data_IF_536980636881
#
_entry.id   IF_536980636881
#
_cell.length_a   1.000
_cell.length_b   1.000
_cell.length_c   1.000
_cell.angle_alpha   90.00
_cell.angle_beta   90.00
_cell.angle_gamma   90.00
#
_symmetry.space_group_name_H-M   'P 1'
#
loop_
_entity.id
_entity.type
_entity.pdbx_description
1 polymer ?
#
# COMPACT_ATOMS: atom_id res chain seq x y z
N UNK A 1 6.74 -21.32 -6.20
CA UNK A 1 6.87 -19.92 -5.80
C UNK A 1 7.68 -19.17 -4.38
N UNK A 2 8.67 -18.34 -3.95
CA UNK A 2 9.31 -17.87 -4.03
C UNK A 2 9.39 -17.82 -2.67
N UNK A 3 8.45 -17.82 -1.36
CA UNK A 3 8.11 -17.58 -0.28
C UNK A 3 8.28 -16.58 0.48
N UNK A 4 8.02 -15.54 -0.49
CA UNK A 4 7.55 -13.76 -0.07
C UNK A 4 6.28 -13.62 -0.11
N UNK A 5 5.90 -12.96 0.50
CA UNK A 5 4.08 -11.88 1.09
C UNK A 5 4.21 -11.26 -0.37
N UNK A 6 3.08 -10.58 -0.97
CA UNK A 6 3.11 -9.86 -2.05
C UNK A 6 2.60 -8.80 -1.60
N UNK A 7 3.08 -7.06 -1.59
CA UNK A 7 2.69 -5.97 -1.42
C UNK A 7 1.73 -5.41 -2.65
N UNK A 8 0.77 -4.70 -3.01
CA UNK A 8 0.27 -4.01 -4.04
C UNK A 8 -0.75 -2.89 -3.62
N UNK A 9 -0.80 -1.73 -4.83
CA UNK A 9 -1.51 -1.36 -4.85
C UNK A 9 -3.17 -0.65 -5.28
N UNK A 10 -3.54 -0.05 -4.74
CA UNK A 10 -5.71 -0.56 -5.56
C UNK A 10 -5.97 0.89 -5.62
N UNK A 11 -6.59 1.30 -6.16
CA UNK A 11 -6.99 2.52 -6.92
C UNK A 11 -8.22 1.92 -7.17
N UNK A 12 -9.20 3.15 -6.68
CA UNK A 12 -10.96 3.11 -7.28
C UNK A 12 -11.14 3.89 -8.39
N UNK A 13 -11.34 2.91 -9.72
CA UNK A 13 -11.82 3.91 -10.64
C UNK A 13 -13.06 4.26 -11.05
N UNK A 14 -13.17 5.41 -12.16
CA UNK A 14 -14.58 5.41 -12.10
C UNK A 14 -15.86 4.96 -11.88
N UNK A 15 -15.62 3.57 -12.36
CA UNK A 15 -16.93 2.36 -12.74
C UNK A 15 -17.16 2.26 -11.25
N UNK A 16 -16.29 2.62 -10.42
CA UNK A 16 -16.28 1.83 -8.84
C UNK A 16 -15.64 0.45 -9.09
N UNK A 17 -14.56 0.06 -10.37
CA UNK A 17 -13.59 -1.39 -9.81
C UNK A 17 -12.76 -0.70 -9.05
N UNK A 18 -11.85 -1.87 -8.91
CA UNK A 18 -10.72 -1.83 -8.49
C UNK A 18 -9.15 -2.12 -9.74
N UNK A 19 -8.28 -0.92 -9.45
CA UNK A 19 -7.21 -1.20 -10.53
C UNK A 19 -6.04 -1.67 -9.88
N UNK A 20 -5.28 -2.64 -10.31
CA UNK A 20 -3.95 -2.62 -9.31
C UNK A 20 -2.90 -1.85 -10.32
N UNK A 21 -2.61 -0.79 -9.60
CA UNK A 21 -1.26 0.14 -10.08
C UNK A 21 -0.83 1.29 -8.54
N UNK A 22 0.43 2.22 -8.93
CA UNK A 22 0.58 2.13 -7.92
C UNK A 22 0.39 4.03 -8.11
N UNK A 23 0.75 4.75 -9.21
CA UNK A 23 0.08 6.27 -9.59
C UNK A 23 -1.38 6.05 -9.94
N UNK A 24 -1.56 7.35 -9.12
CA UNK A 24 -3.11 8.00 -9.77
C UNK A 24 -2.86 8.30 -10.79
N UNK A 25 -1.59 8.72 -12.06
CA UNK A 25 -1.58 9.15 -13.10
C UNK A 25 -1.08 7.67 -14.03
N UNK A 26 -1.94 8.06 -14.89
CA UNK A 26 -1.22 6.98 -16.38
C UNK A 26 0.13 7.30 -16.74
N UNK A 27 0.38 8.46 -16.62
CA UNK A 27 1.49 9.50 -17.25
C UNK A 27 2.61 8.67 -16.94
N UNK A 28 2.75 8.27 -15.80
CA UNK A 28 4.83 7.30 -15.60
C UNK A 28 4.71 5.88 -16.18
N UNK A 29 3.66 5.24 -15.84
CA UNK A 29 3.53 3.93 -16.30
C UNK A 29 3.12 3.84 -17.32
N UNK A 30 1.96 4.10 -18.44
CA UNK A 30 1.52 4.00 -19.69
C UNK A 30 1.55 5.05 -20.25
N UNK A 31 2.36 6.32 -19.92
CA UNK A 31 2.66 7.70 -21.12
C UNK A 31 1.49 8.42 -21.27
N UNK A 32 0.17 7.72 -20.47
CA UNK A 32 -1.03 8.73 -20.78
C UNK A 32 -1.58 9.71 -20.33
N UNK A 33 -1.37 11.21 -20.44
CA UNK A 33 -1.81 12.05 -19.00
C UNK A 33 -3.48 12.15 -18.62
N UNK A 34 -3.92 10.91 -17.93
CA UNK A 34 -4.75 10.43 -17.91
C UNK A 34 -4.97 10.49 -16.06
N UNK A 35 -5.80 10.33 -15.28
CA UNK A 35 -5.79 9.31 -13.69
C UNK A 35 -6.75 8.25 -13.85
N UNK A 36 -6.22 7.69 -13.18
CA UNK A 36 -7.43 5.83 -12.73
C UNK A 36 -8.63 6.41 -12.38
N UNK A 37 -8.73 7.16 -11.61
CA UNK A 37 -10.01 8.18 -10.86
C UNK A 37 -10.92 8.33 -11.90
N UNK A 38 -10.64 8.75 -13.11
CA UNK A 38 -11.59 9.88 -14.13
C UNK A 38 -12.02 8.80 -15.40
N UNK A 39 -11.62 7.92 -15.27
CA UNK A 39 -11.86 6.44 -16.23
C UNK A 39 -12.47 5.40 -15.94
N UNK A 40 -12.74 4.82 -16.64
CA UNK A 40 -13.49 3.28 -16.21
C UNK A 40 -12.01 2.30 -16.12
N UNK A 41 -12.35 0.99 -15.72
CA UNK A 41 -11.49 -0.07 -15.63
C UNK A 41 -11.02 -0.50 -17.23
N UNK A 42 -12.08 -0.49 -18.12
CA UNK A 42 -12.37 -1.07 -19.41
C UNK A 42 -11.26 0.09 -20.10
N UNK A 43 -11.66 1.39 -20.04
CA UNK A 43 -11.02 2.18 -20.82
C UNK A 43 -9.01 2.15 -20.05
N UNK A 44 -8.98 1.76 -18.94
CA UNK A 44 -7.80 2.01 -18.49
C UNK A 44 -6.71 0.83 -18.83
N UNK A 45 -7.80 -0.37 -19.12
CA UNK A 45 -7.10 -1.57 -20.11
C UNK A 45 -6.82 -1.32 -21.46
N UNK A 46 -6.96 -0.50 -21.66
CA UNK A 46 -6.78 0.17 -23.21
C UNK A 46 -4.73 0.37 -23.56
N UNK A 47 -4.62 0.92 -21.88
CA UNK A 47 -3.02 1.08 -22.07
C UNK A 47 -2.04 -0.24 -21.47
N UNK A 48 -0.85 -0.27 -22.22
CA UNK A 48 0.26 -0.99 -21.67
C UNK A 48 1.24 -0.38 -20.47
N UNK A 49 1.47 -1.24 -19.83
CA UNK A 49 2.78 -1.07 -18.77
C UNK A 49 3.95 -0.95 -18.91
N UNK A 50 4.40 0.26 -19.41
CA UNK A 50 5.58 0.56 -19.43
C UNK A 50 6.43 0.35 -20.87
N UNK A 51 7.32 -0.66 -21.09
CA UNK A 51 7.30 -1.66 -22.34
C UNK A 51 7.12 -2.82 -22.32
N UNK A 52 6.09 -2.87 -21.89
CA UNK A 52 5.40 -4.58 -21.78
C UNK A 52 4.25 -4.48 -22.51
N UNK A 53 3.67 -5.53 -22.38
CA UNK A 53 2.74 -5.89 -23.41
C UNK A 53 1.39 -6.36 -22.02
N UNK A 54 1.58 -6.09 -21.12
CA UNK A 54 0.41 -6.20 -19.73
C UNK A 54 -0.34 -4.91 -19.79
N UNK A 55 -1.44 -5.15 -19.23
CA UNK A 55 -2.55 -4.55 -18.69
C UNK A 55 -2.73 -3.88 -17.79
N UNK A 56 -3.52 -2.50 -17.23
CA UNK A 56 -3.46 -2.39 -15.60
C UNK A 56 -4.65 -3.32 -15.02
N UNK A 57 -3.96 -4.60 -14.35
CA UNK A 57 -4.75 -5.59 -13.70
C UNK A 57 -6.16 -5.19 -13.31
N UNK A 58 -7.46 -5.98 -13.34
CA UNK A 58 -8.28 -6.10 -12.26
C UNK A 58 -7.86 -6.57 -11.04
N UNK A 59 -8.19 -6.02 -10.14
CA UNK A 59 -7.95 -6.52 -8.35
C UNK A 59 -8.67 -7.86 -8.13
N UNK A 60 -9.49 -8.23 -8.83
CA UNK A 60 -10.57 -9.66 -8.75
C UNK A 60 -9.72 -10.25 -9.38
N UNK A 61 -8.91 -10.56 -10.54
CA UNK A 61 -8.54 -10.86 -11.16
C UNK A 61 -7.05 -11.61 -10.50
N UNK A 62 -6.33 -10.25 -9.94
CA UNK A 62 -5.13 -10.31 -9.47
C UNK A 62 -5.09 -11.62 -7.83
N UNK A 63 -6.34 -11.08 -7.39
CA UNK A 63 -6.39 -12.39 -6.21
C UNK A 63 -6.84 -13.78 -6.55
N UNK A 64 -7.54 -14.06 -7.52
CA UNK A 64 -7.89 -15.60 -8.22
C UNK A 64 -6.37 -15.94 -8.91
N UNK A 65 -5.26 -15.12 -9.39
CA UNK A 65 -4.28 -15.62 -9.95
C UNK A 65 -3.16 -15.83 -8.71
N UNK A 66 -3.64 -15.08 -7.45
CA UNK A 66 -2.24 -15.38 -6.41
C UNK A 66 -2.97 -16.28 -5.40
N UNK A 67 -4.57 -16.52 -5.52
CA UNK A 67 -5.12 -17.56 -5.07
C UNK A 67 -4.83 -18.49 -3.67
N UNK A 68 -4.60 -17.38 -3.15
CA UNK A 68 -4.25 -17.40 -1.28
C UNK A 68 -2.98 -18.45 -0.91
N UNK A 69 -2.01 -18.53 -2.28
CA UNK A 69 -0.28 -19.07 -2.00
C UNK A 69 1.17 -18.35 -1.29
N UNK A 70 0.21 -16.90 -0.85
CA UNK A 70 1.14 -16.30 -0.71
C UNK A 70 0.20 -14.91 0.59
N UNK A 71 0.41 -14.26 1.60
CA UNK A 71 0.07 -13.52 2.47
C UNK A 71 0.20 -12.08 1.41
N UNK A 72 -1.20 -11.47 1.59
CA UNK A 72 -1.12 -9.96 0.90
C UNK A 72 -1.25 -9.03 1.95
N UNK A 73 -0.50 -7.73 1.49
CA UNK A 73 -0.16 -6.54 2.02
C UNK A 73 -1.18 -5.48 0.95
N UNK A 74 -2.52 -4.99 1.02
CA UNK A 74 -3.16 -4.30 0.34
C UNK A 74 -3.02 -2.73 0.32
N UNK A 75 -2.59 -1.59 -0.22
CA UNK A 75 -2.30 -0.52 0.16
C UNK A 75 -3.56 -0.02 -0.44
N UNK A 76 -4.41 0.59 0.23
CA UNK A 76 -5.50 1.89 -0.59
C UNK A 76 -5.33 2.94 -0.34
N UNK A 77 -5.26 3.56 -1.76
CA UNK A 77 -4.62 4.93 -2.17
C UNK A 77 -5.84 5.23 -2.37
N UNK A 78 -6.08 6.50 -1.45
CA UNK A 78 -7.25 7.06 -1.11
C UNK A 78 -6.74 8.30 -2.09
N UNK A 79 -7.92 8.85 -3.03
CA UNK A 79 -7.98 10.14 -3.78
C UNK A 79 -9.46 10.59 -3.46
N UNK A 80 -9.52 12.27 -3.68
CA UNK A 80 -10.65 13.06 -3.41
C UNK A 80 -11.23 12.77 -2.26
N UNK A 81 -10.74 12.07 -1.26
CA UNK A 81 -12.00 11.89 -0.28
C UNK A 81 -12.96 10.75 -0.52
N UNK A 82 -12.51 9.32 -1.20
CA UNK A 82 -12.91 8.53 -1.76
C UNK A 82 -13.12 7.06 -0.64
N UNK A 83 -12.21 7.52 0.15
CA UNK A 83 -11.75 5.98 1.46
C UNK A 83 -13.08 5.12 1.99
N UNK A 84 -14.08 5.83 2.07
CA UNK A 84 -15.06 4.98 2.51
C UNK A 84 -15.65 3.72 1.21
N UNK A 85 -16.11 4.37 0.10
CA UNK A 85 -16.01 3.98 -1.10
C UNK A 85 -14.82 2.58 -1.42
N UNK A 86 -13.53 2.89 -1.25
CA UNK A 86 -12.74 2.82 -1.48
C UNK A 86 -12.60 0.84 -0.66
N UNK A 87 -12.70 1.50 0.11
CA UNK A 87 -12.65 0.31 2.03
C UNK A 87 -13.58 -0.88 1.54
N UNK A 88 -15.11 0.06 1.14
CA UNK A 88 -15.72 -0.84 1.47
C UNK A 88 -15.66 -1.92 -0.47
N UNK A 89 -15.42 -1.46 -1.20
CA UNK A 89 -14.81 -2.11 -2.85
C UNK A 89 -13.74 -2.94 -2.25
N UNK A 90 -12.64 -2.60 -1.58
CA UNK A 90 -11.73 -3.81 -1.34
C UNK A 90 -12.07 -4.63 -0.88
N UNK A 91 -12.75 -4.18 0.26
CA UNK A 91 -13.00 -5.67 1.32
C UNK A 91 -14.63 -6.45 0.82
N UNK A 92 -15.31 -5.81 -0.11
CA UNK A 92 -15.60 -7.07 -1.04
C UNK A 92 -15.27 -8.01 -1.63
N UNK A 93 -14.57 -8.04 -2.23
CA UNK A 93 -13.28 -8.45 -3.12
C UNK A 93 -12.97 -9.43 -1.57
N UNK A 94 -11.54 -8.68 -1.56
CA UNK A 94 -10.89 -9.17 0.26
C UNK A 94 -11.83 -10.47 1.22
N UNK A 95 -13.16 -10.26 1.27
CA UNK A 95 -14.50 -11.24 1.73
C UNK A 95 -14.35 -12.66 0.93
N UNK A 96 -14.00 -12.85 -0.21
CA UNK A 96 -14.26 -13.41 -1.08
C UNK A 96 -12.62 -14.46 -1.35
N UNK A 97 -11.91 -13.94 -0.76
CA UNK A 97 -10.30 -14.34 -0.80
C UNK A 97 -9.91 -15.16 -0.11
N UNK A 98 -9.87 -16.65 0.06
CA UNK A 98 -9.22 -17.49 1.38
C UNK A 98 -7.75 -17.27 1.96
N UNK A 99 -6.86 -16.50 0.80
CA UNK A 99 -5.63 -16.39 1.27
C UNK A 99 -5.59 -15.07 3.13
N UNK A 100 -4.41 -14.77 3.35
CA UNK A 100 -3.92 -14.08 4.31
C UNK A 100 -3.77 -12.98 3.24
N UNK A 101 -4.58 -11.75 4.60
CA UNK A 101 -3.96 -10.37 3.63
C UNK A 101 -4.15 -9.25 4.90
N UNK A 102 -3.51 -8.49 4.99
CA UNK A 102 -3.47 -7.23 5.55
C UNK A 102 -3.94 -6.02 4.80
N UNK A 103 -4.74 -5.04 4.99
CA UNK A 103 -4.62 -3.50 4.35
C UNK A 103 -4.43 -2.61 5.05
N UNK A 104 -3.47 -1.52 4.88
CA UNK A 104 -2.22 -0.34 4.64
C UNK A 104 -2.87 0.80 4.37
N UNK A 105 -2.66 1.79 4.17
CA UNK A 105 -2.89 3.09 3.54
C UNK A 105 -2.17 3.96 4.54
N UNK A 106 -2.11 5.44 3.58
CA UNK A 106 -1.24 6.97 4.14
C UNK A 106 -2.30 7.54 4.42
N UNK A 107 -3.22 7.73 3.69
CA UNK A 107 -4.55 8.26 4.43
C UNK A 107 -5.62 7.33 5.67
N UNK A 108 -5.00 8.35 6.81
CA UNK A 108 -6.07 8.21 8.14
C UNK A 108 -7.15 7.57 8.23
N UNK A 109 -7.82 8.31 7.77
CA UNK A 109 -9.18 8.24 7.19
C UNK A 109 -9.87 6.89 6.56
N UNK A 110 -9.17 6.24 6.08
CA UNK A 110 -9.33 4.48 5.64
C UNK A 110 -9.19 3.75 6.62
N UNK A 111 -8.13 4.07 7.76
CA UNK A 111 -7.64 3.30 8.80
C UNK A 111 -8.59 3.47 9.68
N UNK A 112 -9.19 5.14 10.06
CA UNK A 112 -10.62 5.41 10.73
C UNK A 112 -11.60 4.42 10.64
N UNK A 113 -11.79 4.50 9.13
CA UNK A 113 -13.11 3.77 8.49
C UNK A 113 -12.98 2.27 8.45
N UNK A 114 -11.86 1.50 8.42
CA UNK A 114 -11.31 -0.08 8.90
C UNK A 114 -12.10 0.07 10.51
N UNK A 115 -11.35 0.67 11.24
CA UNK A 115 -11.59 0.50 12.83
C UNK A 115 -12.98 0.16 12.84
N UNK A 116 -13.14 1.28 12.35
CA UNK A 116 -15.42 1.60 12.69
C UNK A 116 -16.04 0.22 12.15
N UNK A 117 -16.17 0.23 10.53
CA UNK A 117 -16.87 -0.77 10.02
C UNK A 117 -16.27 -2.37 9.73
N UNK A 118 -15.34 -2.19 9.83
CA UNK A 118 -14.37 -3.97 10.03
C UNK A 118 -13.29 -4.10 10.84
N UNK A 119 -13.48 -4.25 12.15
CA UNK A 119 -12.58 -4.17 13.17
C UNK A 119 -11.87 -5.42 13.21
N UNK A 120 -12.53 -6.53 12.70
CA UNK A 120 -11.77 -7.72 12.40
C UNK A 120 -10.72 -7.99 11.25
N UNK A 121 -10.07 -6.64 10.53
CA UNK A 121 -9.31 -6.68 9.48
C UNK A 121 -8.35 -5.89 10.17
N UNK A 122 -6.80 -7.27 10.11
CA UNK A 122 -5.62 -6.43 10.23
C UNK A 122 -5.63 -5.23 9.34
N UNK A 123 -5.13 -3.78 10.00
CA UNK A 123 -4.55 -2.90 9.27
C UNK A 123 -3.63 -2.16 9.92
N UNK A 124 -2.93 -1.61 8.68
CA UNK A 124 -1.92 -0.79 8.83
C UNK A 124 -1.72 0.65 8.74
N UNK A 125 -0.60 1.74 9.22
CA UNK A 125 -0.63 2.40 8.75
C UNK A 125 0.90 3.12 8.32
N UNK A 126 0.41 3.71 6.68
CA UNK A 126 1.39 3.63 6.37
C UNK A 126 2.63 5.43 6.48
N UNK A 127 3.19 5.32 7.00
CA UNK A 127 4.12 7.17 7.46
C UNK A 127 5.42 6.70 6.91
N UNK A 128 6.04 8.29 7.12
CA UNK A 128 7.29 9.05 6.64
C UNK A 128 7.38 10.01 6.94
N UNK A 129 8.33 10.89 6.26
CA UNK A 129 8.40 12.36 6.00
C UNK A 129 8.25 12.52 4.51
N UNK A 130 6.88 12.41 4.35
CA UNK A 130 6.13 12.65 2.74
C UNK A 130 6.51 14.05 2.10
N UNK A 131 6.78 15.32 2.67
CA UNK A 131 6.39 16.19 2.53
C UNK A 131 7.95 16.21 1.60
N UNK A 132 8.96 15.55 2.12
CA UNK A 132 10.17 15.64 1.64
C UNK A 132 10.55 15.00 0.15
N UNK A 133 9.63 14.38 0.04
CA UNK A 133 9.17 12.88 -1.34
C UNK A 133 8.35 13.67 -2.40
N UNK A 134 8.05 14.79 -2.28
CA UNK A 134 6.96 15.46 -3.03
C UNK A 134 5.36 15.52 -2.94
N UNK A 135 5.11 14.97 -1.78
CA UNK A 135 3.56 14.51 -1.71
C UNK A 135 3.00 15.96 -0.88
N UNK A 136 1.86 15.97 -1.81
CA UNK A 136 1.18 17.67 -1.58
C UNK A 136 0.66 17.45 -0.26
N UNK A 137 0.89 17.30 0.72
CA UNK A 137 0.58 17.31 2.16
C UNK A 137 1.12 18.62 3.08
N UNK A 138 0.21 18.95 3.54
CA UNK A 138 0.57 20.31 4.56
C UNK A 138 1.09 19.63 5.61
N UNK A 139 2.40 20.66 6.29
CA UNK A 139 3.71 20.20 6.93
C UNK A 139 2.92 20.00 8.50
N UNK A 140 1.41 20.54 8.83
CA UNK A 140 0.67 19.76 9.61
C UNK A 140 0.84 18.29 10.02
N UNK A 141 0.04 17.42 8.92
CA UNK A 141 -0.34 16.69 8.46
C UNK A 141 1.01 15.53 8.40
N UNK A 142 2.12 16.65 7.70
CA UNK A 142 3.20 15.46 7.48
C UNK A 142 3.99 15.26 8.68
N UNK A 143 3.98 16.30 10.08
CA UNK A 143 4.39 15.85 11.24
C UNK A 143 3.53 14.91 11.89
N UNK A 144 2.10 15.11 11.90
CA UNK A 144 1.43 14.56 12.53
C UNK A 144 1.41 12.47 12.00
N UNK A 145 1.76 12.38 11.06
CA UNK A 145 1.95 11.12 10.31
C UNK A 145 3.42 10.82 10.58
N UNK A 146 4.47 11.36 10.21
CA UNK A 146 5.44 11.37 11.02
C UNK A 146 5.78 10.93 12.42
N UNK A 147 5.16 11.32 13.39
CA UNK A 147 5.26 10.77 14.31
C UNK A 147 3.89 10.04 14.61
N UNK A 148 3.55 9.60 14.36
CA UNK A 148 2.34 8.00 14.37
C UNK A 148 0.95 9.20 14.98
N UNK A 149 1.31 10.65 15.25
CA UNK A 149 -0.46 11.31 16.41
C UNK A 149 -1.69 10.73 15.66
N UNK A 150 -1.38 10.47 14.33
CA UNK A 150 -2.65 9.67 13.54
C UNK A 150 -3.45 8.41 13.51
N UNK A 151 -2.56 7.68 15.12
CA UNK A 151 -2.48 6.52 14.83
C UNK A 151 -3.38 5.97 16.76
N UNK A 152 -3.64 6.91 16.92
CA UNK A 152 -4.56 7.35 18.39
C UNK A 152 -6.02 7.20 17.84
N UNK A 153 -6.20 7.90 16.68
CA UNK A 153 -7.61 7.68 16.24
C UNK A 153 -7.72 6.32 15.08
N UNK A 154 -7.13 5.85 14.43
CA UNK A 154 -7.37 4.72 13.47
C UNK A 154 -6.82 3.45 14.00
N UNK A 155 -5.97 3.30 15.30
CA UNK A 155 -5.38 2.61 16.07
C UNK A 155 -5.08 1.17 15.26
N UNK A 156 -3.87 1.33 14.24
CA UNK A 156 -3.58 0.68 13.70
C UNK A 156 -2.92 -0.50 14.29
N UNK A 157 -3.16 -2.12 13.86
CA UNK A 157 -2.31 -3.40 14.16
C UNK A 157 -0.72 -3.30 14.15
N UNK A 158 0.04 -2.55 12.98
CA UNK A 158 1.11 -2.47 12.84
C UNK A 158 1.23 -1.01 12.10
N UNK A 159 2.48 -0.66 11.42
CA UNK A 159 3.23 0.40 10.93
C UNK A 159 4.25 -0.01 10.14
N UNK A 160 3.79 0.63 8.69
CA UNK A 160 4.37 0.77 7.87
C UNK A 160 5.68 1.99 7.58
N UNK A 161 6.51 2.09 7.72
CA UNK A 161 7.48 3.45 7.73
C UNK A 161 8.61 3.43 7.14
N UNK A 162 8.85 4.92 6.21
CA UNK A 162 9.93 4.93 5.63
C UNK A 162 11.37 4.93 5.72
N UNK A 163 12.27 3.61 5.25
CA UNK A 163 13.13 3.43 5.91
C UNK A 163 14.43 4.68 5.88
N UNK A 164 14.34 5.16 4.69
CA UNK A 164 15.48 6.51 5.16
C UNK A 164 15.14 7.37 6.42
N UNK A 165 14.15 7.24 7.04
CA UNK A 165 13.15 7.82 8.52
C UNK A 165 13.48 6.96 9.52
N UNK A 166 14.12 5.65 9.19
CA UNK A 166 14.40 4.55 10.25
C UNK A 166 14.90 5.03 11.77
N UNK A 167 15.33 6.12 12.21
CA UNK A 167 15.77 6.81 13.40
C UNK A 167 14.50 7.41 13.95
N UNK A 168 13.26 7.45 13.22
CA UNK A 168 12.55 8.35 14.24
C UNK A 168 11.99 7.30 15.14
N UNK A 169 12.02 8.34 16.03
CA UNK A 169 12.22 8.19 17.48
C UNK A 169 10.20 7.38 17.97
N UNK A 170 9.00 7.81 17.78
CA UNK A 170 7.89 7.74 17.58
C UNK A 170 7.87 6.50 17.18
N UNK A 171 8.24 5.64 16.01
CA UNK A 171 8.28 4.53 15.15
C UNK A 171 8.97 3.82 15.56
N UNK A 172 10.83 3.92 15.99
CA UNK A 172 11.21 2.66 16.72
C UNK A 172 10.53 2.16 18.53
N UNK A 173 9.69 3.40 18.93
CA UNK A 173 8.89 3.01 20.25
C UNK A 173 7.78 2.41 20.03
N UNK A 174 7.12 2.13 18.66
CA UNK A 174 6.01 1.55 18.22
C UNK A 174 5.97 0.43 19.15
N UNK A 175 4.83 -0.06 19.49
CA UNK A 175 5.00 -1.34 19.99
C UNK A 175 3.86 -2.35 19.19
N UNK A 176 3.21 -2.17 18.46
CA UNK A 176 3.14 -3.08 17.54
C UNK A 176 4.12 -3.44 16.33
N UNK A 177 3.17 -4.34 15.21
CA UNK A 177 4.38 -4.93 14.09
C UNK A 177 4.75 -3.91 13.76
N UNK A 178 5.72 -3.96 13.15
CA UNK A 178 6.35 -2.95 12.35
C UNK A 178 7.17 -3.25 10.51
N UNK A 179 7.12 -2.64 9.72
CA UNK A 179 7.49 -2.93 8.03
C UNK A 179 8.37 -1.63 8.09
N UNK A 180 9.17 -1.84 7.14
CA UNK A 180 10.04 -0.89 6.62
C UNK A 180 9.66 -1.10 4.94
N UNK A 181 9.31 -0.09 3.97
CA UNK A 181 9.56 0.64 2.84
C UNK A 181 10.09 1.47 2.33
N UNK A 182 10.63 1.89 1.06
CA UNK A 182 10.79 0.51 0.32
C UNK A 182 12.46 0.17 0.62
N UNK A 183 12.84 -1.08 0.57
CA UNK A 183 13.85 -1.64 0.65
C UNK A 183 14.40 -2.23 -0.95
N UNK A 184 15.64 -1.61 -1.00
CA UNK A 184 16.20 -1.80 -2.08
C UNK A 184 17.56 -2.28 -2.40
N UNK A 185 17.94 -2.84 -1.70
CA UNK A 185 19.23 -3.52 -1.36
C UNK A 185 19.20 -4.77 -0.20
N UNK A 186 20.30 -5.81 -0.38
CA UNK A 186 20.20 -7.01 0.72
C UNK A 186 20.94 -6.26 1.71
N UNK A 187 21.53 -5.40 1.99
CA UNK A 187 22.41 -4.75 3.30
C UNK A 187 20.79 -3.78 3.83
N UNK A 188 20.59 -3.21 3.14
CA UNK A 188 18.97 -2.15 3.92
C UNK A 188 17.92 -3.46 4.39
N UNK A 189 18.02 -4.30 4.37
CA UNK A 189 17.18 -5.31 4.22
C UNK A 189 17.49 -6.19 5.73
N UNK A 190 19.06 -6.22 5.69
CA UNK A 190 19.60 -7.01 6.86
C UNK A 190 19.06 -6.03 7.80
N UNK A 191 20.04 -4.75 7.50
CA UNK A 191 19.36 -3.61 8.86
C UNK A 191 18.34 -3.87 9.11
N UNK A 192 16.88 -3.60 8.44
CA UNK A 192 15.40 -3.62 8.57
C UNK A 192 15.06 -5.12 9.47
N UNK A 193 15.62 -5.95 9.21
CA UNK A 193 15.18 -7.38 10.07
C UNK A 193 16.21 -7.29 11.49
N UNK A 194 17.77 -6.41 11.53
CA UNK A 194 18.03 -6.56 12.50
C UNK A 194 17.36 -5.59 13.64
N UNK A 195 16.84 -4.59 12.94
CA UNK A 195 15.54 -3.37 13.71
C UNK A 195 14.43 -4.06 14.58
N UNK A 196 14.35 -5.60 14.07
CA UNK A 196 12.99 -6.26 14.29
C UNK A 196 11.92 -5.77 13.32
N UNK A 197 11.96 -5.04 12.12
CA UNK A 197 10.76 -4.49 11.18
C UNK A 197 10.90 -5.59 9.73
N UNK A 198 9.97 -5.90 9.37
CA UNK A 198 9.25 -6.98 8.42
C UNK A 198 9.45 -5.84 7.20
N UNK A 199 10.59 -6.67 5.68
CA UNK A 199 10.88 -5.57 4.95
C UNK A 199 9.96 -5.64 3.95
N UNK A 200 9.46 -4.26 3.64
CA UNK A 200 8.73 -4.18 1.94
C UNK A 200 9.51 -3.55 1.04
N UNK A 201 10.44 -4.79 0.14
CA UNK A 201 11.45 -4.87 -0.92
C UNK A 201 10.93 -4.46 -2.14
N UNK A 202 11.77 -4.32 -2.96
CA UNK A 202 11.63 -4.18 -4.66
C UNK A 202 12.99 -4.08 -4.93
N UNK A 203 13.02 -5.02 -6.07
CA UNK A 203 14.52 -4.55 -7.61
C UNK A 203 15.71 -5.31 -7.20
N UNK A 204 15.56 -6.35 -6.02
CA UNK A 204 16.28 -7.08 -6.24
C UNK A 204 15.69 -8.60 -5.41
N UNK A 205 16.55 -9.72 -5.78
CA UNK A 205 15.91 -10.94 -4.94
C UNK A 205 16.80 -10.95 -3.70
N UNK A 206 16.36 -11.29 -2.13
CA UNK A 206 17.38 -11.33 -1.78
C UNK A 206 18.17 -12.97 -1.52
N UNK A 207 17.48 -13.53 -2.12
CA UNK A 207 18.05 -15.06 -2.38
C UNK A 207 19.26 -15.43 -3.11
N UNK A 208 19.35 -13.98 -3.72
CA UNK A 208 20.53 -14.04 -4.48
C UNK A 208 22.41 -13.83 -3.22
N UNK A 209 21.88 -13.72 -2.24
CA UNK A 209 22.67 -13.38 -1.60
C UNK A 209 22.91 -14.44 0.00
N UNK A 210 21.91 -15.51 -0.60
CA UNK A 210 22.24 -16.62 0.16
C UNK A 210 23.18 -17.60 0.16
#
# INVERSE_FOLDING_TARGET
>A
MNGFGIELDIHLTKDGKLAVIHDASLKRTCGADLNIEEITLEEAQKYFLEESQEVIPDFDHVLKLIDGYVPLVVELKVEGGNEAELCERALRSLDRYDGLYCVESFDPRAIMWLRRNRPDIVRGQLAGALKKDGFSISSAADFMLRNLWVNFLGKPDFVAYKFENRENKAFMNYKGAKFFWTIRSYGDMKEAEDLGCAPIFEKFDPRDYE
#
